data_IF_872817249244
#
_entry.id   IF_872817249244
#
_cell.length_a   1.000
_cell.length_b   1.000
_cell.length_c   1.000
_cell.angle_alpha   90.00
_cell.angle_beta   90.00
_cell.angle_gamma   90.00
#
_symmetry.space_group_name_H-M   'P 1'
#
loop_
_entity.id
_entity.type
_entity.pdbx_description
1 polymer ?
#
# COMPACT_ATOMS: atom_id res chain seq x y z
N UNK A 1 3.69 2.82 -19.11
CA UNK A 1 4.99 1.82 -18.87
C UNK A 1 3.92 0.46 -18.02
N UNK A 2 3.59 -0.70 -18.52
CA UNK A 2 3.09 -1.68 -17.99
C UNK A 2 3.64 -2.16 -16.64
N UNK A 3 2.98 -2.11 -15.48
CA UNK A 3 3.64 -3.07 -14.30
C UNK A 3 3.23 -4.71 -15.00
N UNK A 4 5.48 -5.22 -15.31
CA UNK A 4 5.47 -6.46 -15.51
C UNK A 4 4.98 -7.73 -14.71
N UNK A 5 4.43 -7.12 -13.06
CA UNK A 5 4.25 -8.71 -11.99
C UNK A 5 3.19 -7.99 -11.31
N UNK A 6 2.09 -7.27 -12.50
CA UNK A 6 1.26 -6.67 -11.96
C UNK A 6 -0.26 -7.59 -11.18
N UNK A 7 -0.06 -8.94 -12.26
CA UNK A 7 -0.93 -10.07 -11.86
C UNK A 7 -0.44 -10.77 -10.53
N UNK A 8 0.90 -10.82 -10.18
CA UNK A 8 1.30 -11.14 -8.80
C UNK A 8 1.09 -10.26 -7.77
N UNK A 9 1.52 -9.10 -7.98
CA UNK A 9 1.53 -8.36 -7.24
C UNK A 9 -0.06 -8.04 -6.26
N UNK A 10 -1.32 -7.78 -7.48
CA UNK A 10 -3.05 -7.53 -6.64
C UNK A 10 -3.07 -8.76 -5.86
N UNK A 11 -2.60 -10.05 -6.11
CA UNK A 11 -2.72 -11.45 -5.31
C UNK A 11 -2.38 -11.18 -3.79
N UNK A 12 -1.02 -9.84 -3.51
CA UNK A 12 -0.59 -9.79 -2.36
C UNK A 12 -1.12 -8.13 -1.32
N UNK A 13 -1.92 -7.91 -2.58
CA UNK A 13 -2.11 -6.49 -2.44
C UNK A 13 -3.03 -6.18 -1.04
N UNK A 14 -3.07 -5.97 -0.18
CA UNK A 14 -4.30 -6.10 1.04
C UNK A 14 -4.55 -4.37 0.92
N UNK A 15 -4.18 -3.29 0.06
CA UNK A 15 -5.12 -2.19 0.20
C UNK A 15 -6.84 -2.21 0.40
N UNK A 16 -7.50 -1.98 1.10
CA UNK A 16 -8.56 -1.58 1.33
C UNK A 16 -9.43 -0.32 1.14
N UNK A 17 -9.01 0.06 0.19
CA UNK A 17 -9.20 1.50 -0.04
C UNK A 17 -10.42 1.18 -1.75
N UNK A 18 -11.45 1.00 -1.34
CA UNK A 18 -13.00 0.38 -2.85
C UNK A 18 -12.09 1.41 -3.94
N UNK A 19 -11.69 0.60 -4.95
CA UNK A 19 -12.04 1.26 -6.37
C UNK A 19 -10.11 1.54 -6.59
N UNK A 20 -9.34 1.48 -5.73
CA UNK A 20 -7.99 2.01 -5.29
C UNK A 20 -7.33 2.02 -7.48
N UNK A 21 -7.07 2.69 -8.16
CA UNK A 21 -6.92 2.94 -9.45
C UNK A 21 -5.38 2.35 -9.61
N UNK A 22 -4.45 2.38 -8.33
CA UNK A 22 -3.21 1.75 -8.08
C UNK A 22 -3.20 0.36 -7.70
N UNK A 23 -3.89 -0.51 -8.01
CA UNK A 23 -3.92 -1.47 -6.54
C UNK A 23 -3.12 -2.61 -7.81
N UNK A 24 -2.21 -3.14 -7.17
CA UNK A 24 -1.27 -4.39 -8.17
C UNK A 24 -0.12 -3.73 -9.13
N UNK A 25 -0.16 -2.27 -9.07
CA UNK A 25 1.16 -1.34 -9.16
C UNK A 25 1.69 -0.21 -8.21
N UNK A 26 2.97 -1.08 -7.87
CA UNK A 26 3.63 -1.12 -7.11
C UNK A 26 4.20 0.07 -7.16
N UNK A 27 4.46 0.46 -8.75
CA UNK A 27 5.67 1.58 -8.61
C UNK A 27 4.77 2.79 -8.60
N UNK A 28 3.28 3.08 -9.15
CA UNK A 28 2.21 4.11 -9.23
C UNK A 28 1.55 3.76 -7.97
N UNK A 29 1.43 3.36 -7.13
CA UNK A 29 0.89 3.40 -5.47
C UNK A 29 2.40 3.93 -4.60
N UNK A 30 3.89 3.68 -4.80
CA UNK A 30 4.62 3.87 -4.21
C UNK A 30 4.82 5.42 -4.27
N UNK A 31 4.95 6.11 -5.62
CA UNK A 31 4.44 7.00 -5.57
C UNK A 31 3.89 8.37 -4.96
N UNK A 32 2.65 7.94 -5.33
CA UNK A 32 1.27 7.97 -4.74
C UNK A 32 1.32 8.70 -3.31
N UNK A 33 1.74 7.32 -2.51
CA UNK A 33 1.86 7.14 -1.14
C UNK A 33 2.90 8.26 -0.28
N UNK A 34 4.23 7.76 -1.52
CA UNK A 34 5.31 8.50 -0.69
C UNK A 34 5.27 10.06 -1.01
N UNK A 35 4.36 10.64 -1.76
CA UNK A 35 3.93 12.39 -1.76
C UNK A 35 3.03 13.01 -1.13
N UNK A 36 2.66 11.54 -0.17
CA UNK A 36 1.68 12.64 1.00
C UNK A 36 2.66 11.94 2.32
N UNK A 37 3.93 11.35 2.42
CA UNK A 37 4.72 11.23 3.49
C UNK A 37 3.88 9.41 4.29
N UNK A 38 3.36 9.10 3.63
CA UNK A 38 2.87 7.92 3.11
C UNK A 38 3.14 6.52 3.21
N UNK A 39 3.20 5.21 3.50
CA UNK A 39 3.94 3.89 3.21
C UNK A 39 2.43 3.41 2.23
N UNK A 40 2.43 2.42 1.07
CA UNK A 40 1.63 1.47 0.94
C UNK A 40 0.93 1.05 1.62
N UNK A 41 -0.27 0.13 1.42
CA UNK A 41 -1.08 -0.83 2.53
C UNK A 41 -0.29 -2.37 2.86
N UNK A 42 0.80 -2.24 1.36
CA UNK A 42 1.30 -3.71 1.70
C UNK A 42 2.59 -3.53 2.80
N UNK A 43 2.99 -2.48 3.31
CA UNK A 43 3.76 -2.75 4.12
C UNK A 43 3.17 -2.41 5.69
N UNK A 44 1.67 -2.66 5.84
CA UNK A 44 0.87 -2.81 7.15
C UNK A 44 0.23 -4.42 6.67
N UNK A 45 0.15 -4.98 8.31
CA UNK A 45 -1.11 -5.84 8.55
C UNK A 45 -2.44 -5.58 7.78
N UNK A 46 -3.19 -6.36 7.07
CA UNK A 46 -4.95 -6.46 7.56
C UNK A 46 -5.38 -5.53 8.77
N UNK A 47 -5.20 -5.78 9.23
CA UNK A 47 -5.46 -5.25 10.67
C UNK A 47 -5.33 -4.01 10.88
N UNK A 48 -4.02 -3.32 10.56
CA UNK A 48 -3.71 -1.94 10.64
C UNK A 48 -3.68 -1.58 9.40
N UNK A 49 -4.20 -1.69 8.42
CA UNK A 49 -4.42 -0.79 7.13
C UNK A 49 -5.99 -0.76 7.01
N UNK A 50 -6.72 -1.69 7.73
CA UNK A 50 -7.88 -1.50 7.95
C UNK A 50 -8.52 -0.07 9.11
N UNK A 51 -7.65 0.75 9.48
CA UNK A 51 -7.48 2.24 10.62
C UNK A 51 -7.07 3.22 9.35
N UNK A 52 -6.32 2.16 8.20
CA UNK A 52 -5.79 3.84 6.74
C UNK A 52 -4.94 4.88 7.83
N UNK A 53 -4.35 4.45 8.63
CA UNK A 53 -3.11 5.03 9.59
C UNK A 53 -1.76 4.77 8.50
N UNK A 54 -1.77 5.18 7.29
CA UNK A 54 -0.34 5.26 7.05
C UNK A 54 0.87 5.37 6.91
N UNK A 55 0.73 6.10 7.96
CA UNK A 55 2.10 7.39 8.50
C UNK A 55 2.95 6.39 8.63
N UNK A 56 4.53 7.07 8.78
CA UNK A 56 5.51 6.56 8.64
C UNK A 56 5.74 6.04 10.37
N UNK A 57 4.94 7.12 11.47
CA UNK A 57 4.88 6.74 12.92
C UNK A 57 4.53 5.31 12.60
N UNK A 58 3.02 4.84 12.22
CA UNK A 58 2.52 3.68 12.27
C UNK A 58 2.74 2.62 11.71
N UNK A 59 3.67 2.71 10.75
CA UNK A 59 4.74 2.24 10.61
C UNK A 59 5.62 1.14 11.31
N UNK A 60 6.12 2.32 12.11
CA UNK A 60 7.28 1.77 13.20
C UNK A 60 6.32 1.19 14.26
N UNK A 61 5.85 1.80 14.60
CA UNK A 61 4.77 1.27 15.64
C UNK A 61 4.24 -0.58 15.72
N UNK A 62 3.65 -0.68 14.61
CA UNK A 62 3.15 -1.94 13.95
C UNK A 62 4.02 -3.10 13.84
N UNK A 63 5.67 -2.59 13.87
CA UNK A 63 6.29 -3.46 13.39
C UNK A 63 7.78 -3.46 14.30
N UNK A 64 7.41 -3.09 15.39
CA UNK A 64 8.15 -3.82 16.91
C UNK A 64 8.29 -5.29 17.20
#
# INVERSE_FOLDING_TARGET
MACSDYEKNITSCNCTYPGCPRKGSCCACLRHHLSRNELPACAFSNTVERTWDRSFTKFIESNK
#
